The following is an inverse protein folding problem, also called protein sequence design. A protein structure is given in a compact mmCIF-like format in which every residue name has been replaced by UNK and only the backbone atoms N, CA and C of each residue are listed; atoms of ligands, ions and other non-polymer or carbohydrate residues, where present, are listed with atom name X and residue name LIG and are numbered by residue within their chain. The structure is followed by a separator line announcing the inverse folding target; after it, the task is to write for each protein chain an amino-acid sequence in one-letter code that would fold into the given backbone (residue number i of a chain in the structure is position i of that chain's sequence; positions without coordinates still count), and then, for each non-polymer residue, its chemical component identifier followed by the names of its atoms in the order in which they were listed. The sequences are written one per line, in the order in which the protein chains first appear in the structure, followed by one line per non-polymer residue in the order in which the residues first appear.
data_IF_558753153498
#
_entry.id   IF_558753153498
#
_cell.length_a   1.000
_cell.length_b   1.000
_cell.length_c   1.000
_cell.angle_alpha   90.00
_cell.angle_beta   90.00
_cell.angle_gamma   90.00
#
_symmetry.space_group_name_H-M   'P 1'
#
loop_
_entity.id
_entity.type
_entity.pdbx_description
1 polymer ?
#
# COMPACT_ATOMS: atom_id res chain seq x y z
N UNK A 1 13.01 10.37 -12.30
CA UNK A 1 13.60 9.43 -12.04
C UNK A 1 14.27 8.81 -10.37
N UNK A 2 14.18 9.66 -9.66
CA UNK A 2 15.37 8.93 -8.60
C UNK A 2 14.20 8.17 -7.82
N UNK A 3 13.18 8.38 -7.39
CA UNK A 3 11.85 7.09 -7.37
C UNK A 3 11.60 6.05 -8.02
N UNK A 4 11.51 6.23 -9.16
CA UNK A 4 12.40 4.55 -9.84
C UNK A 4 13.53 4.09 -9.86
N UNK A 5 14.30 4.47 -10.00
CA UNK A 5 15.04 3.90 -9.52
C UNK A 5 15.71 3.44 -7.97
N UNK A 6 14.85 4.30 -6.83
CA UNK A 6 14.70 3.80 -5.59
C UNK A 6 14.28 2.36 -5.13
N UNK A 7 12.51 2.57 -6.61
CA UNK A 7 11.85 1.18 -6.43
C UNK A 7 12.18 0.23 -6.70
N UNK A 8 12.79 0.21 -8.09
CA UNK A 8 13.49 -0.83 -8.92
C UNK A 8 14.58 -1.10 -7.77
N UNK A 9 15.33 -0.39 -7.41
CA UNK A 9 16.62 -0.88 -7.18
C UNK A 9 16.49 -1.81 -5.25
N UNK A 10 15.52 -1.35 -4.55
CA UNK A 10 14.95 -2.12 -3.31
C UNK A 10 14.26 -3.21 -3.59
N UNK A 11 13.58 -3.22 -5.14
CA UNK A 11 12.76 -4.77 -5.44
C UNK A 11 13.81 -5.85 -5.88
N UNK A 12 14.50 -5.63 -6.27
CA UNK A 12 16.22 -6.14 -6.90
C UNK A 12 16.71 -6.58 -5.83
N UNK A 13 17.11 -5.92 -5.13
CA UNK A 13 17.79 -6.52 -4.01
C UNK A 13 16.96 -7.41 -2.90
N UNK A 14 15.73 -7.31 -3.06
CA UNK A 14 14.93 -7.60 -2.12
C UNK A 14 15.21 -8.91 -2.93
N UNK A 15 14.82 -9.25 -3.74
CA UNK A 15 14.52 -10.43 -4.82
C UNK A 15 15.62 -11.28 -4.76
N UNK A 16 16.94 -10.76 -4.68
CA UNK A 16 18.14 -11.18 -4.96
C UNK A 16 18.51 -11.95 -3.24
N UNK A 17 18.17 -11.19 -2.55
CA UNK A 17 18.28 -11.35 -1.00
C UNK A 17 16.95 -12.80 -0.28
N UNK A 18 15.92 -12.41 -1.12
CA UNK A 18 15.22 -13.70 -0.62
C UNK A 18 14.66 -14.80 -1.44
N UNK A 19 15.13 -14.49 -2.83
CA UNK A 19 15.50 -15.79 -3.62
C UNK A 19 13.80 -15.83 -4.22
N UNK A 20 13.07 -15.52 -3.86
CA UNK A 20 11.74 -15.18 -4.92
C UNK A 20 10.60 -14.55 -3.87
N UNK A 21 9.66 -14.63 -4.86
CA UNK A 21 8.82 -13.41 -4.74
C UNK A 21 7.56 -14.55 -5.09
N UNK A 22 6.64 -14.44 -3.88
CA UNK A 22 5.63 -15.93 -3.68
C UNK A 22 4.12 -15.29 -4.60
N UNK A 23 3.93 -13.77 -4.56
CA UNK A 23 2.79 -13.10 -5.27
C UNK A 23 3.18 -14.18 -6.74
N UNK A 24 3.92 -14.50 -7.46
CA UNK A 24 3.94 -14.51 -8.85
C UNK A 24 3.59 -16.58 -8.99
N UNK A 25 4.27 -17.22 -7.72
CA UNK A 25 4.05 -18.67 -8.13
C UNK A 25 2.98 -18.94 -8.50
N UNK A 26 1.69 -18.65 -8.54
CA UNK A 26 0.09 -18.84 -9.01
C UNK A 26 -0.16 -18.00 -10.24
N UNK A 27 0.80 -17.49 -10.67
CA UNK A 27 0.47 -16.71 -12.16
C UNK A 27 1.67 -17.40 -13.37
N UNK A 28 2.47 -17.80 -13.09
CA UNK A 28 4.26 -17.78 -13.71
C UNK A 28 3.72 -18.49 -15.12
N UNK A 29 2.65 -19.99 -14.40
CA UNK A 29 2.59 -21.18 -15.01
C UNK A 29 1.22 -20.81 -16.34
N UNK A 30 0.74 -19.82 -16.12
CA UNK A 30 -0.34 -19.08 -16.96
C UNK A 30 0.05 -18.10 -17.72
N UNK A 31 -0.12 -18.55 -18.81
CA UNK A 31 0.64 -17.47 -19.75
C UNK A 31 -0.42 -16.45 -20.11
N UNK A 32 -1.73 -16.22 -20.21
CA UNK A 32 -2.80 -15.13 -20.05
C UNK A 32 -2.74 -14.45 -18.89
N UNK A 33 -2.49 -15.17 -17.74
CA UNK A 33 -2.58 -14.59 -15.93
C UNK A 33 -1.32 -13.57 -16.14
N UNK A 34 -0.36 -14.47 -16.90
CA UNK A 34 1.58 -13.45 -16.63
C UNK A 34 1.01 -12.42 -17.47
N UNK A 35 0.81 -12.41 -18.58
CA UNK A 35 0.62 -11.37 -19.87
C UNK A 35 -0.61 -10.58 -19.13
N UNK A 36 -1.35 -10.79 -18.79
CA UNK A 36 -2.41 -9.46 -18.09
C UNK A 36 -1.87 -8.95 -16.74
N UNK A 37 -1.32 -9.41 -16.33
CA UNK A 37 -0.61 -8.21 -15.06
C UNK A 37 0.87 -7.55 -15.31
N UNK A 38 1.26 -7.85 -16.80
CA UNK A 38 2.34 -6.64 -17.55
C UNK A 38 1.57 -6.02 -17.73
N UNK A 39 0.63 -6.64 -18.77
CA UNK A 39 0.16 -5.50 -19.34
C UNK A 39 -0.88 -3.69 -18.65
N UNK A 40 -1.15 -4.73 -16.93
CA UNK A 40 -1.25 -4.04 -16.30
C UNK A 40 -0.48 -2.88 -15.57
N UNK A 41 0.51 -3.44 -15.37
CA UNK A 41 1.71 -2.76 -15.14
C UNK A 41 2.37 -1.65 -16.22
N UNK A 42 2.41 -2.22 -16.89
CA UNK A 42 2.34 -1.12 -18.40
C UNK A 42 1.44 0.12 -18.49
N UNK A 43 0.47 -0.14 -18.47
CA UNK A 43 -0.75 0.88 -17.84
C UNK A 43 -0.60 1.40 -16.76
N UNK A 44 -0.29 0.93 -15.77
CA UNK A 44 -0.24 1.68 -14.32
C UNK A 44 0.97 2.65 -14.76
N UNK A 45 2.29 1.75 -15.00
CA UNK A 45 3.13 2.85 -15.61
C UNK A 45 3.20 4.60 -15.93
N UNK A 46 2.11 4.24 -16.87
CA UNK A 46 1.72 4.89 -18.22
C UNK A 46 0.62 6.16 -17.74
N UNK A 47 0.01 5.67 -16.86
CA UNK A 47 -0.94 6.30 -16.30
C UNK A 47 -0.06 7.53 -15.20
N UNK A 48 0.71 7.08 -13.98
CA UNK A 48 1.91 7.13 -13.40
C UNK A 48 2.50 8.60 -13.76
N UNK A 49 3.09 8.42 -15.03
CA UNK A 49 4.21 9.39 -15.48
C UNK A 49 3.55 10.09 -16.33
N UNK A 50 1.97 10.32 -16.68
CA UNK A 50 0.93 11.33 -17.37
C UNK A 50 1.51 12.77 -16.95
N UNK A 51 2.00 13.17 -15.65
CA UNK A 51 2.32 14.55 -14.98
C UNK A 51 3.61 15.45 -15.98
N UNK A 52 4.47 14.31 -15.72
CA UNK A 52 6.38 14.11 -16.57
C UNK A 52 6.02 14.48 -17.63
N UNK A 53 5.31 13.49 -18.56
CA UNK A 53 5.23 13.39 -20.19
C UNK A 53 4.33 14.53 -20.61
N UNK A 54 3.25 15.27 -20.37
CA UNK A 54 2.25 16.06 -20.53
C UNK A 54 3.40 17.62 -20.17
N UNK A 55 4.20 17.47 -19.11
CA UNK A 55 5.47 19.08 -18.74
C UNK A 55 6.28 18.90 -20.00
N UNK A 56 6.86 17.79 -19.71
CA UNK A 56 7.96 17.71 -21.32
C UNK A 56 7.29 17.53 -22.56
N UNK A 57 6.41 17.77 -22.92
CA UNK A 57 5.31 17.45 -24.22
C UNK A 57 5.50 18.72 -24.51
N UNK A 58 6.34 19.19 -26.52
CA UNK A 58 5.89 20.31 -27.18
C UNK A 58 4.77 21.26 -27.00
N UNK A 59 4.20 21.04 -26.54
CA UNK A 59 2.62 22.26 -26.20
C UNK A 59 2.34 22.46 -24.85
N UNK A 60 3.48 22.55 -23.84
CA UNK A 60 3.71 22.74 -22.90
C UNK A 60 5.47 23.51 -22.70
N UNK A 61 6.48 22.64 -22.83
CA UNK A 61 7.88 23.16 -22.83
C UNK A 61 8.10 23.83 -23.90
N UNK A 62 7.60 23.78 -24.78
CA UNK A 62 8.49 24.81 -26.46
C UNK A 62 8.54 26.43 -25.98
N UNK A 63 10.14 26.44 -26.06
CA UNK A 63 10.32 28.21 -26.00
C UNK A 63 9.91 28.91 -26.69
N UNK A 64 8.91 29.03 -27.59
CA UNK A 64 8.38 29.06 -28.96
C UNK A 64 7.08 29.48 -28.46
N UNK A 65 6.47 28.97 -27.71
CA UNK A 65 5.11 28.73 -27.69
C UNK A 65 4.40 28.86 -26.06
N UNK A 66 5.37 28.46 -25.17
CA UNK A 66 5.31 28.95 -24.11
C UNK A 66 6.39 29.83 -22.96
N UNK A 67 5.53 30.80 -22.74
CA UNK A 67 6.32 31.27 -21.60
C UNK A 67 7.21 30.69 -20.57
N UNK A 68 7.81 30.24 -20.73
CA UNK A 68 8.11 29.22 -19.63
C UNK A 68 8.33 29.72 -18.01
N UNK A 69 7.72 29.69 -17.22
CA UNK A 69 7.71 30.02 -16.03
C UNK A 69 8.80 29.80 -15.37
N UNK A 70 9.59 30.74 -14.78
CA UNK A 70 10.35 30.73 -13.76
C UNK A 70 10.74 29.86 -12.61
N UNK A 71 11.40 28.77 -12.57
CA UNK A 71 10.52 28.04 -11.13
C UNK A 71 10.60 28.84 -9.81
N UNK A 72 10.15 28.07 -8.86
CA UNK A 72 10.33 28.41 -7.57
C UNK A 72 8.83 29.71 -7.54
N UNK A 73 7.86 28.80 -8.29
CA UNK A 73 6.59 29.11 -7.46
C UNK A 73 6.04 28.27 -6.62
N UNK A 74 5.11 28.62 -6.20
CA UNK A 74 4.17 28.24 -4.64
C UNK A 74 3.99 26.66 -5.23
N UNK A 75 3.51 25.88 -6.63
CA UNK A 75 3.70 24.98 -7.09
C UNK A 75 4.44 24.22 -6.53
N UNK A 76 5.66 24.38 -7.67
CA UNK A 76 6.86 23.90 -7.45
C UNK A 76 7.59 23.44 -5.61
N UNK A 77 7.73 24.84 -5.16
CA UNK A 77 7.84 24.88 -3.41
C UNK A 77 7.00 23.29 -2.93
N UNK A 78 5.78 23.80 -3.30
CA UNK A 78 4.86 22.57 -2.42
C UNK A 78 5.59 21.00 -2.96
N UNK A 79 5.51 20.96 -4.31
CA UNK A 79 5.76 19.78 -5.18
C UNK A 79 7.13 18.97 -4.79
N UNK A 80 7.68 19.74 -4.46
CA UNK A 80 8.91 19.31 -4.14
C UNK A 80 9.46 18.91 -2.57
N UNK A 81 8.27 19.62 -1.42
CA UNK A 81 8.47 19.56 -0.29
C UNK A 81 7.40 17.68 -0.23
N UNK A 82 6.45 17.45 -0.89
CA UNK A 82 6.07 16.40 -0.64
C UNK A 82 6.45 15.36 -1.07
N UNK A 83 7.06 15.86 -2.52
CA UNK A 83 8.17 14.76 -3.22
C UNK A 83 9.28 14.16 -2.23
N UNK A 84 9.92 15.40 -1.61
CA UNK A 84 10.75 14.85 -0.78
C UNK A 84 10.61 14.31 0.51
N UNK A 85 9.38 14.83 1.05
CA UNK A 85 8.51 13.56 2.40
C UNK A 85 8.07 12.47 1.91
N UNK A 86 7.33 12.11 0.83
CA UNK A 86 6.96 11.06 0.15
C UNK A 86 7.75 9.96 0.05
N UNK A 87 8.92 10.32 -0.87
CA UNK A 87 10.43 9.72 -1.19
C UNK A 87 11.01 9.46 -0.06
N UNK A 88 11.28 9.75 1.50
CA UNK A 88 11.70 9.50 2.45
C UNK A 88 10.52 8.47 3.51
N UNK A 89 9.33 8.62 3.79
CA UNK A 89 8.27 8.02 4.37
C UNK A 89 8.82 6.96 3.28
N UNK A 90 8.88 6.52 2.57
CA UNK A 90 8.84 4.79 1.45
C UNK A 90 9.97 4.59 1.80
N UNK A 91 11.11 5.17 1.78
CA UNK A 91 12.45 4.60 2.17
C UNK A 91 12.91 4.34 3.52
N UNK A 92 12.47 5.21 4.28
CA UNK A 92 12.48 4.58 5.34
C UNK A 92 11.59 3.67 5.84
N UNK A 93 10.52 3.32 5.57
CA UNK A 93 9.22 1.76 6.13
C UNK A 93 9.81 0.98 5.33
N UNK A 94 10.47 0.93 4.24
CA UNK A 94 10.89 -0.51 3.57
C UNK A 94 11.95 -0.73 4.26
N UNK A 95 13.16 0.05 4.49
CA UNK A 95 14.21 -0.39 5.19
C UNK A 95 14.26 -0.56 6.46
N UNK A 96 12.81 -0.14 7.41
CA UNK A 96 12.60 -0.45 8.58
C UNK A 96 11.76 -2.30 8.73
N UNK A 97 11.04 -2.22 7.63
CA UNK A 97 10.19 -3.64 7.29
C UNK A 97 11.27 -4.55 6.95
N UNK A 98 11.81 -4.19 6.34
CA UNK A 98 13.03 -5.38 5.85
C UNK A 98 13.83 -5.77 6.88
N UNK A 99 14.40 -4.59 7.77
CA UNK A 99 15.64 -5.11 9.19
C UNK A 99 15.05 -5.98 9.95
N UNK A 100 13.45 -5.41 10.34
CA UNK A 100 12.72 -6.03 11.23
C UNK A 100 12.45 -7.80 11.03
N UNK A 101 12.00 -7.91 9.35
CA UNK A 101 12.00 -9.50 8.88
C UNK A 101 13.35 -10.27 8.71
N UNK A 102 14.33 -9.47 8.79
CA UNK A 102 15.87 -10.30 8.91
C UNK A 102 16.28 -10.49 10.38
N UNK A 103 15.79 -9.58 11.32
CA UNK A 103 15.96 -10.02 12.65
C UNK A 103 15.72 -11.52 13.24
N UNK A 104 14.92 -11.61 12.48
CA UNK A 104 14.09 -13.49 13.33
C UNK A 104 13.17 -12.79 14.69
N UNK A 105 12.20 -11.77 13.93
CA UNK A 105 11.78 -11.12 15.08
C UNK A 105 10.27 -12.57 15.69
N UNK A 106 9.67 -12.56 17.06
CA UNK A 106 8.92 -13.05 17.42
C UNK A 106 7.83 -13.91 16.77
N UNK A 107 7.77 -14.97 16.70
CA UNK A 107 6.14 -15.36 15.96
C UNK A 107 4.98 -14.56 16.31
N UNK A 108 3.97 -14.36 15.81
CA UNK A 108 2.73 -13.32 16.15
C UNK A 108 3.19 -11.91 16.56
N UNK A 109 3.76 -11.19 15.97
CA UNK A 109 4.06 -9.96 16.56
C UNK A 109 4.95 -8.79 15.32
N UNK A 110 3.42 -7.71 14.99
CA UNK A 110 3.62 -7.05 13.88
C UNK A 110 4.91 -6.07 14.10
N UNK A 111 5.36 -5.38 12.68
CA UNK A 111 6.68 -4.06 13.09
C UNK A 111 5.54 -3.03 13.57
N UNK A 112 6.41 -2.73 14.35
CA UNK A 112 5.86 -0.89 15.50
C UNK A 112 6.83 -0.55 15.97
N UNK A 113 8.48 -0.13 15.27
CA UNK A 113 9.41 0.65 15.19
C UNK A 113 9.35 1.63 14.32
N UNK A 114 9.44 2.69 14.62
CA UNK A 114 10.00 4.30 13.53
C UNK A 114 8.66 4.17 13.01
N UNK A 115 8.35 4.70 12.10
CA UNK A 115 7.28 4.88 10.65
C UNK A 115 6.07 4.08 11.34
N UNK A 116 6.52 2.60 10.89
CA UNK A 116 5.30 1.24 11.36
C UNK A 116 4.61 1.78 13.06
N UNK A 117 5.05 2.51 13.91
CA UNK A 117 4.26 3.12 14.64
C UNK A 117 3.23 3.95 14.94
N UNK A 118 3.39 5.00 13.48
CA UNK A 118 2.40 5.59 13.07
C UNK A 118 1.21 5.64 12.16
N UNK A 119 1.42 4.60 11.27
CA UNK A 119 0.65 3.72 10.25
C UNK A 119 0.71 2.27 10.11
N UNK A 120 0.16 1.48 9.48
CA UNK A 120 0.00 0.18 9.09
C UNK A 120 0.75 -0.02 8.46
N UNK A 121 1.03 0.85 7.12
CA UNK A 121 1.20 1.08 5.84
C UNK A 121 2.01 2.46 5.83
N UNK A 122 3.27 2.71 6.02
CA UNK A 122 4.20 4.11 5.72
C UNK A 122 4.71 4.09 4.39
N UNK A 123 4.64 2.76 3.64
CA UNK A 123 5.41 3.33 2.19
C UNK A 123 4.28 3.81 1.34
N UNK A 124 3.34 3.25 1.61
CA UNK A 124 1.81 3.52 1.02
C UNK A 124 1.34 4.92 1.37
N UNK A 125 1.58 5.68 2.25
CA UNK A 125 1.70 7.32 2.44
C UNK A 125 2.65 7.43 1.73
N UNK A 126 3.83 7.42 1.58
CA UNK A 126 5.14 7.90 0.97
C UNK A 126 4.17 8.16 -0.25
N UNK A 127 4.25 6.93 -0.85
CA UNK A 127 3.58 6.47 -2.29
C UNK A 127 2.90 7.45 -3.16
N UNK A 128 1.60 7.63 -2.07
CA UNK A 128 0.48 8.65 -2.31
C UNK A 128 0.77 9.93 -2.52
N UNK A 129 1.70 10.30 -1.18
CA UNK A 129 2.48 11.71 -0.98
C UNK A 129 3.35 12.07 -1.99
N UNK A 130 4.17 11.18 -2.44
CA UNK A 130 5.11 11.87 -3.82
C UNK A 130 4.66 12.25 -5.26
N UNK A 131 3.22 10.70 -5.36
CA UNK A 131 2.75 11.00 -6.75
C UNK A 131 2.09 12.36 -6.45
N UNK A 132 1.38 13.10 -5.87
CA UNK A 132 0.70 14.16 -5.62
C UNK A 132 1.74 15.41 -5.60
N UNK A 133 2.70 15.08 -4.60
CA UNK A 133 3.80 15.97 -5.18
C UNK A 133 4.62 16.21 -6.54
N UNK A 134 4.51 15.63 -7.34
CA UNK A 134 4.97 15.32 -9.08
C UNK A 134 3.89 16.02 -9.59
N UNK A 135 3.06 15.89 -9.33
CA UNK A 135 1.67 16.28 -9.92
C UNK A 135 1.43 17.62 -10.06
N UNK A 136 1.74 18.15 -8.87
CA UNK A 136 1.79 20.00 -8.20
C UNK A 136 3.09 20.45 -8.86
N UNK A 137 4.15 20.09 -8.84
CA UNK A 137 5.34 20.31 -9.27
C UNK A 137 5.13 20.33 -10.71
N UNK A 138 4.07 19.77 -11.66
CA UNK A 138 4.08 19.43 -13.05
C UNK A 138 3.22 20.69 -13.52
N UNK A 139 2.34 21.47 -12.24
CA UNK A 139 1.68 22.27 -12.62
C UNK A 139 1.45 23.91 -12.47
N UNK A 140 3.04 24.31 -12.46
CA UNK A 140 3.49 25.96 -12.45
C UNK A 140 3.44 26.14 -13.84
N UNK A 141 3.39 25.27 -15.32
CA UNK A 141 2.84 25.87 -16.62
C UNK A 141 1.75 26.52 -16.65
N UNK A 142 0.81 25.70 -16.02
CA UNK A 142 -0.96 25.94 -16.16
C UNK A 142 -0.89 27.19 -15.40
N UNK A 143 -0.55 27.18 -14.16
CA UNK A 143 -1.11 27.97 -12.74
C UNK A 143 -0.32 29.64 -12.90
N UNK A 144 0.87 29.52 -13.40
CA UNK A 144 1.87 30.70 -13.93
C UNK A 144 2.26 30.95 -15.34
N UNK A 145 2.47 30.49 -16.50
CA UNK A 145 2.50 30.48 -17.73
C UNK A 145 1.35 30.76 -18.27
N UNK A 146 1.58 31.37 -19.98
CA UNK A 146 0.94 31.40 -21.14
C UNK A 146 0.86 30.08 -21.78
N UNK A 147 -0.36 29.22 -21.35
CA UNK A 147 -0.36 27.86 -21.63
C UNK A 147 -1.56 28.06 -23.26
N UNK A 148 -2.05 26.91 -23.75
CA UNK A 148 -3.11 26.88 -24.39
C UNK A 148 -4.12 26.41 -23.97
N UNK A 149 -5.38 26.24 -23.73
CA UNK A 149 -6.34 25.72 -23.57
C UNK A 149 -6.18 24.07 -23.52
N UNK A 150 -5.71 24.03 -24.43
CA UNK A 150 -5.79 22.55 -24.49
C UNK A 150 -4.66 21.83 -23.60
N UNK A 151 -3.59 22.75 -23.65
CA UNK A 151 -2.32 22.15 -23.13
C UNK A 151 -2.71 22.29 -21.31
N UNK A 152 -3.58 23.30 -20.80
CA UNK A 152 -3.89 23.58 -19.27
C UNK A 152 -4.97 22.11 -19.21
N UNK A 153 -5.50 22.05 -19.66
CA UNK A 153 -6.52 20.81 -19.58
C UNK A 153 -5.74 19.58 -19.60
N UNK A 154 -4.99 19.13 -19.98
CA UNK A 154 -3.61 18.14 -20.42
C UNK A 154 -3.29 18.32 -18.97
N UNK A 155 -2.38 18.93 -18.44
CA UNK A 155 -2.07 19.27 -17.33
C UNK A 155 -3.10 19.01 -15.77
N UNK A 156 -4.34 19.35 -16.18
CA UNK A 156 -4.91 19.39 -14.54
C UNK A 156 -5.54 18.05 -14.94
N UNK A 157 -5.81 16.97 -16.01
CA UNK A 157 -6.36 16.29 -16.04
C UNK A 157 -5.02 15.14 -15.65
N UNK A 158 -3.88 15.50 -15.35
CA UNK A 158 -2.80 14.62 -15.16
C UNK A 158 -3.01 14.40 -13.70
N UNK A 159 -4.09 14.75 -12.98
CA UNK A 159 -4.18 14.52 -11.58
C UNK A 159 -4.76 13.22 -11.54
N UNK A 160 -5.43 12.56 -12.34
CA UNK A 160 -5.74 11.00 -12.62
C UNK A 160 -4.59 10.47 -12.53
N UNK A 161 -3.02 10.57 -12.40
CA UNK A 161 -1.62 10.04 -11.65
C UNK A 161 -1.83 9.70 -9.88
N UNK A 162 -1.63 10.92 -9.32
CA UNK A 162 -2.37 10.69 -8.01
C UNK A 162 -3.38 9.91 -7.72
N UNK A 163 -4.25 10.42 -8.30
CA UNK A 163 -5.79 9.35 -7.59
C UNK A 163 -5.25 7.79 -8.49
N UNK A 164 -5.32 7.60 -9.43
CA UNK A 164 -4.91 6.43 -9.64
C UNK A 164 -4.18 5.41 -9.01
N UNK A 165 -3.18 6.13 -8.96
CA UNK A 165 -2.34 5.30 -7.53
C UNK A 165 -2.99 5.47 -6.35
N UNK A 166 -3.63 6.39 -5.85
CA UNK A 166 -4.42 6.17 -4.49
C UNK A 166 -5.29 4.94 -4.59
N UNK A 167 -6.21 4.99 -5.92
CA UNK A 167 -7.48 3.93 -5.82
C UNK A 167 -6.68 2.60 -5.85
N UNK A 168 -5.57 2.54 -6.88
CA UNK A 168 -4.96 1.18 -6.82
C UNK A 168 -4.07 0.99 -5.42
N UNK A 169 -3.78 1.51 -4.62
CA UNK A 169 -3.03 0.81 -3.50
C UNK A 169 -4.39 1.19 -2.44
N UNK A 170 -5.58 1.72 -2.45
CA UNK A 170 -6.38 1.00 -1.64
C UNK A 170 -7.39 -0.23 -1.73
N UNK A 171 -7.52 0.12 -3.17
CA UNK A 171 -8.70 -0.73 -3.36
C UNK A 171 -8.39 -2.09 -3.86
N UNK A 172 -6.74 -2.17 -5.09
CA UNK A 172 -6.82 -3.15 -5.71
C UNK A 172 -5.69 -3.74 -5.34
N UNK A 173 -4.34 -3.34 -5.34
CA UNK A 173 -2.93 -4.20 -5.40
C UNK A 173 -2.28 -3.97 -4.06
N UNK A 174 -2.51 -2.73 -3.25
CA UNK A 174 -2.26 -2.56 -2.01
C UNK A 174 -3.21 -3.26 -0.36
N UNK A 175 -3.67 -1.90 -0.18
CA UNK A 175 -4.40 -2.69 1.80
C UNK A 175 -5.49 -3.90 0.97
N UNK A 176 -6.22 -4.45 0.17
CA UNK A 176 -6.79 -5.77 0.28
C UNK A 176 -5.88 -6.90 0.57
N UNK A 177 -4.63 -7.33 -0.68
CA UNK A 177 -3.88 -7.98 -0.48
C UNK A 177 -3.03 -8.21 0.92
N UNK A 178 -2.92 -6.80 1.51
CA UNK A 178 -1.42 -7.14 2.79
C UNK A 178 -2.80 -7.28 3.52
N UNK A 179 -3.93 -6.43 4.37
CA UNK A 179 -4.26 -6.41 5.60
C UNK A 179 -5.37 -7.98 5.46
N UNK A 180 -5.97 -8.14 5.24
CA UNK A 180 -6.58 -9.31 5.34
C UNK A 180 -5.98 -10.47 5.46
N UNK A 181 -4.95 -10.85 4.71
CA UNK A 181 -3.81 -11.97 4.81
C UNK A 181 -3.10 -11.77 5.68
N UNK A 182 -3.16 -10.62 6.03
CA UNK A 182 -1.74 -10.56 7.27
C UNK A 182 -2.77 -10.70 8.18
N UNK A 183 -4.14 -10.43 8.59
CA UNK A 183 -5.31 -10.45 10.13
C UNK A 183 -5.30 -11.89 9.77
N UNK A 184 -6.11 -12.54 8.41
CA UNK A 184 -5.43 -14.36 8.71
C UNK A 184 -5.06 -15.05 8.93
N UNK A 185 -3.19 -14.76 9.27
CA UNK A 185 -2.09 -15.17 9.31
C UNK A 185 -2.37 -15.18 10.86
N UNK A 186 -2.16 -14.69 11.46
CA UNK A 186 -2.35 -14.01 12.57
C UNK A 186 -3.60 -14.30 13.37
N UNK A 187 -4.61 -14.41 13.24
CA UNK A 187 -5.74 -15.00 13.73
C UNK A 187 -5.75 -16.55 13.77
N UNK A 188 -5.08 -17.11 12.59
CA UNK A 188 -4.55 -19.04 12.12
C UNK A 188 -3.33 -19.40 13.25
N UNK A 189 -2.71 -18.21 13.97
CA UNK A 189 -1.80 -18.69 14.51
C UNK A 189 -1.95 -18.53 16.28
N UNK A 190 -3.08 -18.11 16.53
CA UNK A 190 -3.88 -18.13 17.81
C UNK A 190 -4.77 -19.77 17.92
N UNK A 191 -4.31 -20.57 17.21
CA UNK A 191 -5.43 -21.19 16.90
C UNK A 191 -4.49 -22.59 16.14
N UNK A 192 -3.34 -23.32 17.29
CA UNK A 192 -2.63 -23.85 16.26
C UNK A 192 -3.63 -25.09 16.09
N UNK A 193 -3.37 -26.63 15.06
CA UNK A 193 -3.84 -27.69 14.80
C UNK A 193 -4.25 -28.41 15.63
N UNK A 194 -5.98 -29.03 16.00
CA UNK A 194 -5.80 -30.04 16.89
C UNK A 194 -5.40 -31.24 16.47
N UNK A 195 -4.15 -31.50 16.86
CA UNK A 195 -3.98 -32.99 16.87
C UNK A 195 -3.98 -33.88 17.94
N UNK A 196 -4.73 -33.44 18.67
CA UNK A 196 -5.46 -34.44 19.93
C UNK A 196 -6.96 -34.31 20.09
N UNK A 197 -8.10 -33.86 19.35
CA UNK A 197 -9.30 -33.70 19.36
C UNK A 197 -9.50 -35.00 18.48
N UNK A 198 -9.88 -36.03 19.35
CA UNK A 198 -10.17 -37.55 18.78
C UNK A 198 -11.84 -37.69 18.97
N UNK A 199 -12.35 -36.20 18.67
CA UNK A 199 -13.99 -36.07 19.15
C UNK A 199 -14.75 -35.10 18.36
N UNK A 200 -14.47 -35.22 16.74
CA UNK A 200 -14.56 -34.61 16.15
C UNK A 200 -15.97 -35.11 14.99
N UNK A 201 -16.42 -36.16 15.76
CA UNK A 201 -18.36 -36.34 14.93
C UNK A 201 -19.15 -35.83 16.24
N UNK A 202 -20.36 -34.99 15.58
CA UNK A 202 -20.99 -34.69 15.83
C UNK A 202 -21.53 -32.61 16.58
N UNK A 203 -20.74 -32.49 16.33
CA UNK A 203 -20.86 -30.59 17.11
C UNK A 203 -20.38 -29.58 16.00
N UNK A 204 -21.49 -29.13 15.73
CA UNK A 204 -21.52 -28.13 14.79
C UNK A 204 -20.33 -27.43 15.23
N UNK A 205 -20.33 -26.52 13.78
CA UNK A 205 -19.08 -25.58 13.70
C UNK A 205 -18.81 -24.40 14.88
N UNK A 206 -17.56 -24.47 16.00
CA UNK A 206 -17.33 -23.91 16.75
C UNK A 206 -15.79 -24.08 16.46
N UNK A 207 -15.26 -22.47 16.98
CA UNK A 207 -13.69 -22.20 16.45
C UNK A 207 -13.55 -22.35 17.62
N UNK A 208 -11.95 -23.32 17.25
CA UNK A 208 -11.82 -23.88 18.67
C UNK A 208 -10.91 -22.60 20.24
N UNK A 209 -10.69 -22.81 20.96
CA UNK A 209 -10.20 -21.60 22.24
C UNK A 209 -8.87 -21.43 21.67
N UNK A 210 -8.97 -20.16 21.78
CA UNK A 210 -6.93 -19.83 21.29
C UNK A 210 -6.16 -20.54 22.53
N UNK A 211 -5.10 -20.86 21.78
CA UNK A 211 -3.85 -21.23 22.70
C UNK A 211 -3.08 -20.31 23.22
N UNK A 212 -3.30 -18.69 22.75
CA UNK A 212 -2.24 -17.65 23.13
C UNK A 212 -2.86 -16.13 22.33
N UNK A 213 -2.57 -15.22 23.43
CA UNK A 213 -2.94 -14.08 22.69
C UNK A 213 -2.69 -13.68 21.53
N UNK A 214 -1.92 -14.12 20.08
CA UNK A 214 -1.48 -13.41 19.25
C UNK A 214 -2.73 -12.51 19.16
N UNK A 215 -3.79 -13.19 18.87
CA UNK A 215 -5.05 -12.42 17.94
C UNK A 215 -5.02 -11.20 18.47
N UNK A 216 -5.39 -11.53 19.82
CA UNK A 216 -6.09 -10.13 20.77
C UNK A 216 -5.39 -9.02 21.05
N UNK A 217 -3.95 -9.66 21.17
CA UNK A 217 -2.78 -8.53 20.55
C UNK A 217 -2.98 -7.91 19.66
N UNK A 218 -2.88 -8.81 17.88
CA UNK A 218 -2.66 -8.10 16.91
C UNK A 218 -4.49 -7.22 16.41
N UNK A 219 -5.48 -7.85 17.24
CA UNK A 219 -7.01 -6.80 17.40
C UNK A 219 -6.49 -5.43 17.98
N UNK A 220 -5.93 -5.23 18.90
CA UNK A 220 -5.38 -4.01 19.82
C UNK A 220 -3.96 -2.89 19.09
N UNK A 221 -3.66 -3.65 18.55
CA UNK A 221 -2.67 -2.91 17.04
C UNK A 221 -3.36 -2.61 16.15
N UNK A 222 -4.72 -3.27 15.61
CA UNK A 222 -5.28 -2.74 14.44
C UNK A 222 -6.17 -1.85 15.07
N UNK A 223 -6.59 -1.54 16.17
CA UNK A 223 -7.38 -0.53 16.83
C UNK A 223 -6.67 0.82 16.78
N UNK A 224 -5.31 0.61 17.61
CA UNK A 224 -4.41 1.78 18.10
C UNK A 224 -3.29 2.48 16.66
N UNK A 225 -3.75 2.03 15.63
CA UNK A 225 -2.61 2.01 14.26
C UNK A 225 -3.44 2.78 13.34
N UNK A 226 -3.21 3.87 12.63
CA UNK A 226 -3.71 4.30 11.46
C UNK A 226 -3.52 3.21 10.21
N UNK A 227 -4.26 3.10 9.42
CA UNK A 227 -4.11 2.73 7.81
C UNK A 227 -3.16 3.04 7.54
N UNK A 228 -3.26 4.29 6.78
CA UNK A 228 -2.12 5.37 5.66
C UNK A 228 -1.54 6.06 6.46
N UNK A 229 -2.75 7.18 6.98
CA UNK A 229 -2.06 8.65 7.16
C UNK A 229 -1.29 7.99 8.75
N UNK A 230 -0.09 9.04 8.79
CA UNK A 230 0.51 8.25 10.19
C UNK A 230 0.00 9.57 11.36
N UNK A 231 -0.51 8.88 12.47
CA UNK A 231 -0.95 9.34 13.59
C UNK A 231 -0.34 8.66 14.92
N UNK A 232 0.05 9.21 15.92
CA UNK A 232 0.50 8.98 17.06
C UNK A 232 -0.73 7.95 17.44
N UNK A 233 -0.46 6.80 18.43
CA UNK A 233 -1.75 6.01 18.64
C UNK A 233 -2.81 6.43 19.73
N UNK A 234 -2.04 7.04 20.53
CA UNK A 234 -2.75 8.10 21.34
C UNK A 234 -3.50 8.86 21.05
N UNK A 235 -3.21 9.18 19.97
CA UNK A 235 -4.57 10.04 19.18
C UNK A 235 -5.56 9.55 18.16
N UNK A 236 -4.93 8.14 17.71
CA UNK A 236 -5.52 8.03 16.64
C UNK A 236 -6.85 6.71 17.01
N UNK A 237 -6.66 5.97 18.75
CA UNK A 237 -7.20 5.56 19.64
C UNK A 237 -8.90 6.53 19.75
N UNK A 238 -9.11 7.75 20.00
CA UNK A 238 -9.40 8.74 20.17
C UNK A 238 -10.22 8.77 19.43
N UNK A 239 -10.06 8.86 17.90
CA UNK A 239 -11.01 8.93 17.02
C UNK A 239 -12.37 8.51 16.90
N UNK A 240 -13.53 9.03 16.79
CA UNK A 240 -15.02 8.66 16.23
C UNK A 240 -14.85 7.30 14.91
N UNK A 241 -15.49 6.48 15.17
CA UNK A 241 -15.70 5.75 13.69
C UNK A 241 -15.87 6.11 12.86
N UNK A 242 -16.89 6.90 12.69
CA UNK A 242 -17.43 7.81 11.39
C UNK A 242 -16.04 8.37 11.15
N UNK A 243 -15.08 9.27 11.70
CA UNK A 243 -14.14 9.73 10.96
C UNK A 243 -12.54 8.96 10.35
N UNK A 244 -12.55 7.68 11.44
CA UNK A 244 -11.88 6.75 10.91
C UNK A 244 -11.88 6.46 9.74
N UNK A 245 -13.52 5.96 9.28
CA UNK A 245 -14.06 5.35 8.36
C UNK A 245 -14.08 6.22 6.72
N UNK A 246 -14.20 7.83 7.13
CA UNK A 246 -14.75 8.43 6.15
C UNK A 246 -13.63 9.12 5.74
N UNK A 247 -12.77 9.64 6.54
CA UNK A 247 -11.43 10.73 6.28
C UNK A 247 -10.62 9.79 6.08
N UNK A 248 -10.06 8.39 7.07
CA UNK A 248 -8.78 8.07 7.44
C UNK A 248 -8.74 6.90 6.39
N UNK A 249 -9.87 6.60 5.99
CA UNK A 249 -9.97 5.68 4.89
C UNK A 249 -9.87 4.28 5.37
N UNK A 250 -10.59 4.01 6.66
CA UNK A 250 -10.43 2.78 7.21
C UNK A 250 -11.41 1.57 6.91
N UNK A 251 -11.45 1.41 5.51
CA UNK A 251 -12.92 1.20 5.36
C UNK A 251 -13.08 -0.44 6.00
N UNK A 252 -14.56 -0.67 6.18
CA UNK A 252 -14.67 -2.51 6.52
C UNK A 252 -14.39 -3.18 5.70
N UNK A 253 -14.03 -3.37 4.45
CA UNK A 253 -13.61 -4.43 3.61
C UNK A 253 -12.13 -4.79 4.04
N UNK A 254 -11.12 -3.86 4.68
CA UNK A 254 -9.98 -4.25 4.83
C UNK A 254 -9.45 -4.78 6.86
N UNK A 255 -11.08 -4.71 6.94
CA UNK A 255 -11.20 -5.68 8.19
C UNK A 255 -11.10 -7.13 8.19
N UNK A 256 -10.81 -8.32 9.19
CA UNK A 256 -11.01 -8.94 9.18
C UNK A 256 -11.86 -9.43 10.14
N UNK A 257 -13.29 -10.02 9.37
CA UNK A 257 -14.72 -10.65 10.81
C UNK A 257 -14.12 -11.74 11.36
N UNK A 258 -14.06 -11.97 12.30
CA UNK A 258 -13.84 -13.30 13.06
C UNK A 258 -14.92 -14.66 12.98
N UNK A 259 -16.37 -14.31 12.83
CA UNK A 259 -17.14 -14.83 12.81
C UNK A 259 -17.87 -15.40 11.29
N UNK A 260 -17.17 -13.88 9.96
CA UNK A 260 -17.22 -14.30 8.99
C UNK A 260 -15.83 -15.36 8.14
N UNK A 261 -14.99 -14.42 8.31
CA UNK A 261 -13.43 -14.34 7.69
C UNK A 261 -12.77 -15.68 8.27
N UNK A 262 -13.10 -15.76 9.85
CA UNK A 262 -12.15 -16.87 10.74
C UNK A 262 -12.72 -18.27 10.45
N UNK A 263 -13.86 -18.27 9.96
CA UNK A 263 -14.45 -19.71 9.54
C UNK A 263 -14.20 -20.43 8.50
N UNK A 264 -13.86 -19.84 7.60
CA UNK A 264 -13.76 -19.74 6.02
C UNK A 264 -11.98 -20.19 6.11
N UNK A 265 -11.51 -19.03 7.03
CA UNK A 265 -9.73 -19.02 6.96
C UNK A 265 -9.58 -20.35 7.69
N UNK A 266 -10.54 -21.05 8.85
CA UNK A 266 -9.86 -22.21 9.56
C UNK A 266 -10.57 -23.52 8.51
N UNK A 267 -11.58 -23.50 7.90
CA UNK A 267 -11.95 -24.35 7.07
C UNK A 267 -10.93 -25.05 5.64
N UNK A 268 -10.42 -23.76 5.43
CA UNK A 268 -9.45 -23.42 4.31
C UNK A 268 -8.11 -24.21 4.43
N UNK A 269 -7.65 -23.80 5.95
CA UNK A 269 -6.65 -24.39 6.42
C UNK A 269 -6.69 -25.93 6.69
N UNK A 270 -7.51 -26.15 7.23
CA UNK A 270 -8.08 -27.98 7.51
C UNK A 270 -8.22 -28.71 6.48
N UNK A 271 -8.45 -27.87 5.17
CA UNK A 271 -8.58 -28.47 3.81
C UNK A 271 -7.10 -28.71 3.50
N UNK A 272 -6.43 -27.83 3.63
CA UNK A 272 -5.21 -27.91 3.54
C UNK A 272 -4.06 -28.76 3.40
N UNK A 273 -4.32 -28.61 4.92
CA UNK A 273 -4.02 -29.96 6.03
C UNK A 273 -4.38 -31.44 6.01
N UNK A 274 -5.58 -31.84 5.62
CA UNK A 274 -5.90 -32.96 5.04
C UNK A 274 -5.84 -33.79 3.87
N UNK A 275 -5.22 -32.91 2.71
CA UNK A 275 -4.22 -33.07 1.56
C UNK A 275 -3.21 -33.19 1.52
N UNK A 276 -2.42 -33.36 2.36
CA UNK A 276 -1.17 -33.71 2.40
C UNK A 276 -0.95 -35.11 3.36
#
# INVERSE_FOLDING_TARGET
MLWAARLAGFLLFRVLKTGSDTRFDDIRNHFFKFAGFWVGQIVWVWVVSLPVVILNSPAVSSPFRSGDPSFGKATDIIGIILFAIGLFWEAVGDIQKYMFKSSNPPKGKPCTKGLWYFSRHPPYFGEITLHWGLWLLCLTPTTNGALPKSAKSAQYAAILAPLFTMVLLLFASGLPTAEKPTAKKYFLMSYPSSSNSTSAGERGFSLPEAENDIWSNYKSYLKRTSIIIPFPPSVYVRFPEWLKRGLLLDLPMFRFDEDKDGREAWEEERRKRGSV
#
